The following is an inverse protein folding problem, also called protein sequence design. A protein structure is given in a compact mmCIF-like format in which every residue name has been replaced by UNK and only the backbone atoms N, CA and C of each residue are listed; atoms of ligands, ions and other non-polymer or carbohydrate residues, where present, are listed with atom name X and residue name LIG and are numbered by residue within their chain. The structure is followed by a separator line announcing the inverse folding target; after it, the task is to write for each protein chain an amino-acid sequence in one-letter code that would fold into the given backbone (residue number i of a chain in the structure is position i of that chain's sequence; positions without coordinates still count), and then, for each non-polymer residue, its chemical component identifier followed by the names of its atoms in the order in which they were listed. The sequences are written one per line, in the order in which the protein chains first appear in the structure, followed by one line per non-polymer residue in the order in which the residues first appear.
data_IF_659013485119
#
_entry.id   IF_659013485119
#
_cell.length_a   1.000
_cell.length_b   1.000
_cell.length_c   1.000
_cell.angle_alpha   90.00
_cell.angle_beta   90.00
_cell.angle_gamma   90.00
#
_symmetry.space_group_name_H-M   'P 1'
#
loop_
_entity.id
_entity.type
_entity.pdbx_description
1 polymer ?
#
# COMPACT_ATOMS: atom_id res chain seq x y z
N UNK A 1 -21.01 15.69 7.67
CA UNK A 1 -19.86 15.92 6.44
C UNK A 1 -20.19 14.74 5.55
N UNK A 2 -20.07 14.86 4.34
CA UNK A 2 -19.95 14.42 3.14
C UNK A 2 -19.00 13.20 3.82
N UNK A 3 -19.37 11.83 3.61
CA UNK A 3 -18.60 10.26 3.90
C UNK A 3 -18.93 10.15 2.00
N UNK A 4 -17.36 10.76 1.36
CA UNK A 4 -17.33 9.71 0.46
C UNK A 4 -16.73 8.62 0.04
N UNK A 5 -17.18 7.67 -0.57
CA UNK A 5 -16.61 6.13 -1.01
C UNK A 5 -15.14 6.59 -0.75
N UNK A 6 -14.53 5.47 -0.48
CA UNK A 6 -12.70 5.59 -0.36
C UNK A 6 -12.80 4.26 -1.15
N UNK A 7 -11.51 4.49 -2.16
CA UNK A 7 -11.14 3.18 -2.95
C UNK A 7 -9.97 2.74 -2.37
N UNK A 8 -9.86 0.91 -1.61
CA UNK A 8 -8.63 0.67 -1.32
C UNK A 8 -7.85 -0.18 -1.69
N UNK A 9 -6.33 -0.36 -1.79
CA UNK A 9 -6.01 -1.52 -2.09
C UNK A 9 -5.29 -2.62 -1.17
N UNK A 10 -5.53 -3.09 -0.73
CA UNK A 10 -4.10 -3.67 -0.03
C UNK A 10 -3.15 -4.53 -0.63
N UNK A 11 -1.75 -4.02 -0.57
CA UNK A 11 -0.49 -4.64 -1.58
C UNK A 11 0.52 -5.83 0.06
N UNK A 12 0.63 -6.68 -0.23
CA UNK A 12 1.51 -7.34 0.92
C UNK A 12 3.19 -7.71 -0.02
N UNK A 13 3.74 -7.14 -0.05
CA UNK A 13 5.14 -7.10 -0.49
C UNK A 13 5.95 -8.14 -0.12
N UNK A 14 6.74 -8.81 -0.38
CA UNK A 14 7.25 -10.16 -0.43
C UNK A 14 8.89 -10.15 0.17
N UNK A 15 9.27 -9.63 1.31
CA UNK A 15 10.82 -8.99 1.67
C UNK A 15 11.74 -10.19 0.78
N UNK A 16 12.95 -9.99 0.23
CA UNK A 16 13.97 -10.86 -0.34
C UNK A 16 14.57 -11.63 1.35
N UNK A 17 14.34 -12.64 1.35
CA UNK A 17 14.64 -13.02 2.59
C UNK A 17 15.61 -12.73 2.86
N UNK A 18 16.31 -12.58 4.41
CA UNK A 18 17.68 -12.75 4.93
C UNK A 18 17.28 -12.28 6.73
N UNK A 19 17.18 -13.17 7.34
CA UNK A 19 17.70 -13.03 8.81
C UNK A 19 16.63 -12.87 9.88
N UNK A 20 16.96 -12.91 11.02
CA UNK A 20 15.88 -12.66 12.70
C UNK A 20 15.35 -11.24 12.53
N UNK A 21 16.06 -10.19 11.93
CA UNK A 21 16.00 -9.08 11.51
C UNK A 21 15.38 -8.43 10.77
N UNK A 22 14.83 -8.72 9.90
CA UNK A 22 14.76 -8.73 8.52
C UNK A 22 13.46 -7.81 8.80
N UNK A 23 12.43 -8.32 9.78
CA UNK A 23 11.15 -7.39 9.69
C UNK A 23 11.47 -6.11 10.25
N UNK A 24 12.44 -5.40 11.22
CA UNK A 24 13.02 -4.03 10.81
C UNK A 24 13.56 -3.48 9.83
N UNK A 25 14.37 -3.96 9.42
CA UNK A 25 14.97 -3.70 8.34
C UNK A 25 13.89 -3.55 7.29
N UNK A 26 13.35 -4.42 6.82
CA UNK A 26 12.41 -4.20 5.86
C UNK A 26 11.43 -3.24 5.84
N UNK A 27 11.01 -3.32 7.23
CA UNK A 27 10.23 -1.86 7.59
C UNK A 27 10.83 -0.48 7.12
N UNK A 28 11.77 -0.48 7.92
CA UNK A 28 12.92 0.88 7.41
C UNK A 28 13.26 1.35 5.96
N UNK A 29 14.00 -0.16 5.12
CA UNK A 29 13.53 0.42 3.51
C UNK A 29 12.35 0.58 3.03
N UNK A 30 11.13 -0.44 3.25
CA UNK A 30 10.18 0.06 2.51
C UNK A 30 9.51 1.63 2.70
N UNK A 31 9.71 1.93 4.37
CA UNK A 31 9.12 3.63 4.41
C UNK A 31 9.90 4.09 3.38
N UNK A 32 11.28 4.04 3.94
CA UNK A 32 12.65 5.19 3.15
C UNK A 32 12.45 5.01 1.39
N UNK A 33 11.74 3.75 0.84
CA UNK A 33 11.39 3.44 -0.46
C UNK A 33 10.14 4.41 -1.32
N UNK A 34 9.49 4.79 0.06
CA UNK A 34 7.82 5.10 -0.44
C UNK A 34 7.67 6.11 0.67
N UNK A 35 8.54 7.10 1.03
CA UNK A 35 8.26 7.78 1.77
C UNK A 35 7.61 9.36 1.24
N UNK A 36 8.06 9.29 -0.23
CA UNK A 36 7.32 10.52 -0.62
C UNK A 36 5.50 10.14 -0.81
N UNK A 37 5.50 8.42 -1.25
CA UNK A 37 4.34 8.75 -1.15
C UNK A 37 2.86 8.63 0.40
N UNK A 38 3.90 8.35 1.11
CA UNK A 38 3.37 8.24 2.71
C UNK A 38 2.95 9.35 2.98
N UNK A 39 1.74 9.21 3.48
CA UNK A 39 1.01 10.22 4.11
C UNK A 39 0.17 11.14 3.20
N UNK A 40 0.22 10.69 2.00
CA UNK A 40 -0.88 11.34 0.91
C UNK A 40 -1.80 10.02 0.26
N UNK A 41 -0.91 9.16 -0.46
CA UNK A 41 -2.10 7.80 -1.35
C UNK A 41 -2.02 6.51 -0.16
N UNK A 42 -0.81 6.44 0.29
CA UNK A 42 -0.71 4.85 0.73
C UNK A 42 0.05 4.87 2.37
N UNK A 43 -0.91 4.47 3.14
CA UNK A 43 -0.54 3.94 4.62
C UNK A 43 0.29 2.84 4.88
N UNK A 44 1.38 2.65 4.94
CA UNK A 44 2.43 1.28 5.40
C UNK A 44 1.71 0.72 6.60
N UNK A 45 1.30 -0.51 6.93
CA UNK A 45 0.75 -1.18 8.36
C UNK A 45 1.78 -2.20 8.35
N UNK A 46 3.11 -2.64 9.19
CA UNK A 46 3.81 -3.66 9.17
C UNK A 46 4.28 -4.71 7.65
N UNK A 47 4.00 -5.59 7.55
CA UNK A 47 3.38 -6.00 6.01
C UNK A 47 2.62 -6.09 5.09
N UNK A 48 2.03 -4.88 5.28
CA UNK A 48 0.91 -4.89 4.57
C UNK A 48 0.98 -3.11 4.02
N UNK A 49 0.98 -2.63 2.63
CA UNK A 49 1.27 -1.42 2.14
C UNK A 49 -0.49 -1.10 1.67
N UNK A 50 -1.50 -0.11 2.15
CA UNK A 50 -2.33 0.15 2.09
C UNK A 50 -2.53 1.42 1.35
N UNK A 51 -2.96 1.35 0.10
CA UNK A 51 -3.27 2.45 -1.02
C UNK A 51 -4.96 3.04 -0.98
N UNK A 52 -4.99 4.32 -0.45
CA UNK A 52 -6.43 4.73 -0.44
C UNK A 52 -6.46 5.83 -1.07
N UNK A 53 -7.41 6.55 -1.97
CA UNK A 53 -7.56 7.06 -2.70
C UNK A 53 -9.21 7.31 -3.07
N UNK A 54 -9.42 8.73 -2.92
CA UNK A 54 -10.65 9.45 -3.70
C UNK A 54 -11.69 8.84 -4.35
N UNK A 55 -11.04 8.80 -5.52
CA UNK A 55 -12.09 8.22 -6.56
C UNK A 55 -11.20 7.12 -7.23
N UNK A 56 -11.69 6.48 -8.36
CA UNK A 56 -11.22 5.38 -8.73
C UNK A 56 -10.15 5.77 -9.88
N UNK A 57 -10.27 7.02 -10.38
CA UNK A 57 -8.89 7.37 -11.33
C UNK A 57 -7.52 7.74 -10.93
N UNK A 58 -7.92 8.37 -9.36
CA UNK A 58 -6.61 8.80 -8.39
C UNK A 58 -6.12 6.99 -8.04
N UNK A 59 -7.25 6.19 -7.95
CA UNK A 59 -6.40 5.40 -7.36
C UNK A 59 -5.81 4.34 -8.21
N UNK A 60 -6.31 4.25 -9.44
CA UNK A 60 -5.88 3.47 -10.41
C UNK A 60 -4.15 4.22 -10.80
N UNK A 61 -4.09 5.76 -10.81
CA UNK A 61 -2.71 6.41 -10.68
C UNK A 61 -1.96 6.25 -9.70
N UNK A 62 -2.48 5.97 -8.61
CA UNK A 62 -1.90 5.86 -7.25
C UNK A 62 -0.76 4.21 -7.41
N UNK A 63 -1.98 3.29 -7.48
CA UNK A 63 -1.48 2.15 -7.77
C UNK A 63 -0.15 1.80 -9.20
N UNK A 64 -0.47 2.82 -9.76
CA UNK A 64 0.41 2.93 -11.25
C UNK A 64 1.96 2.81 -10.81
N UNK A 65 1.41 4.03 -9.96
CA UNK A 65 3.31 4.89 -8.80
C UNK A 65 3.39 3.82 -8.39
N UNK A 66 3.02 2.92 -7.74
CA UNK A 66 3.18 2.17 -6.62
C UNK A 66 3.90 0.91 -7.42
N UNK A 67 3.24 0.61 -8.09
CA UNK A 67 4.13 -0.57 -9.39
C UNK A 67 5.20 -0.45 -9.98
N UNK A 68 5.15 0.82 -10.42
CA UNK A 68 6.31 1.45 -10.88
C UNK A 68 7.80 0.81 -10.40
N UNK A 69 7.31 1.51 -9.24
CA UNK A 69 8.32 1.71 -8.31
C UNK A 69 8.90 0.19 -7.44
N UNK A 70 7.71 -0.59 -7.34
CA UNK A 70 7.75 -2.25 -6.47
C UNK A 70 8.76 -2.62 -8.00
N UNK A 71 8.37 -2.33 -8.93
CA UNK A 71 9.80 -3.28 -10.28
C UNK A 71 10.74 -1.99 -10.40
N UNK A 72 11.17 -0.98 -9.99
CA UNK A 72 12.27 -0.26 -10.02
C UNK A 72 12.90 -1.04 -9.17
N UNK A 73 12.69 -1.54 -7.43
CA UNK A 73 13.51 -1.79 -6.77
C UNK A 73 13.32 -3.34 -6.72
N UNK A 74 12.43 -4.25 -7.51
CA UNK A 74 12.95 -5.27 -7.94
C UNK A 74 11.84 -6.37 -6.83
N UNK A 75 10.97 -5.50 -6.06
CA UNK A 75 10.29 -6.10 -5.21
C UNK A 75 9.14 -7.16 -5.67
N UNK A 76 9.10 -8.33 -4.57
CA UNK A 76 7.82 -9.32 -5.20
C UNK A 76 6.79 -8.82 -4.44
N UNK A 77 5.82 -9.48 -5.09
CA UNK A 77 4.41 -9.19 -4.11
C UNK A 77 3.76 -10.77 -3.47
N UNK A 78 2.84 -10.73 -2.91
CA UNK A 78 1.98 -11.67 -2.26
C UNK A 78 0.69 -11.70 -3.27
N UNK A 79 0.72 -11.79 -4.72
CA UNK A 79 -0.83 -11.50 -4.50
C UNK A 79 -2.52 -12.60 -4.58
N UNK A 80 -1.73 -13.42 -4.27
CA UNK A 80 -3.04 -14.20 -3.19
C UNK A 80 -2.94 -13.76 -1.98
N UNK A 81 -2.78 -12.58 -1.57
CA UNK A 81 -3.32 -12.11 0.15
C UNK A 81 -2.93 -9.98 -0.84
N UNK A 82 -2.83 -9.61 -1.60
CA UNK A 82 -3.29 -8.57 -2.25
C UNK A 82 -4.69 -8.38 -2.43
N UNK A 83 -5.38 -7.40 -2.01
CA UNK A 83 -6.99 -7.20 -2.45
C UNK A 83 -6.79 -5.27 -3.71
N UNK A 84 -7.51 -5.76 -4.27
CA UNK A 84 -7.50 -4.75 -4.96
C UNK A 84 -8.79 -3.94 -5.55
N UNK A 85 -9.40 -2.64 -5.41
CA UNK A 85 -10.56 -2.04 -5.91
C UNK A 85 -11.52 -2.37 -4.99
N UNK A 86 -11.38 -2.06 -3.93
CA UNK A 86 -12.40 -2.42 -2.77
C UNK A 86 -13.03 -1.23 -2.33
N UNK A 87 -14.30 -0.65 -2.96
CA UNK A 87 -15.18 0.41 -2.64
C UNK A 87 -15.63 0.56 -1.01
N UNK A 88 -14.54 0.87 -0.29
CA UNK A 88 -15.25 1.01 1.57
C UNK A 88 -16.30 2.02 1.25
N UNK A 89 -17.58 1.89 2.15
CA UNK A 89 -18.46 2.61 3.01
C UNK A 89 -17.84 2.80 4.12
N UNK A 90 -17.48 4.35 4.19
CA UNK A 90 -16.60 4.24 5.75
C UNK A 90 -17.98 3.51 6.94
N UNK A 91 -16.55 3.48 7.42
CA UNK A 91 -17.50 3.44 9.02
C UNK A 91 -17.97 4.30 9.46
N UNK A 92 -18.94 4.54 10.41
CA UNK A 92 -19.79 5.90 11.11
C UNK A 92 -19.06 5.32 12.29
N UNK A 93 -17.64 5.69 12.56
CA UNK A 93 -17.72 5.62 14.07
C UNK A 93 -18.99 6.27 15.00
N UNK A 94 -19.23 5.62 15.61
CA UNK A 94 -20.66 5.96 16.64
C UNK A 94 -19.84 5.76 17.84
#
# INVERSE_FOLDING_TARGET
MVEYPQWVANIVPVPKKDGKDAGAMYQRVIFNLFHDMMHKEVKVYMDDMIVKSRTLDLHVNDLQKLFKRLRKYKLRLNLAKCTFGVKTRSYSNS
#
